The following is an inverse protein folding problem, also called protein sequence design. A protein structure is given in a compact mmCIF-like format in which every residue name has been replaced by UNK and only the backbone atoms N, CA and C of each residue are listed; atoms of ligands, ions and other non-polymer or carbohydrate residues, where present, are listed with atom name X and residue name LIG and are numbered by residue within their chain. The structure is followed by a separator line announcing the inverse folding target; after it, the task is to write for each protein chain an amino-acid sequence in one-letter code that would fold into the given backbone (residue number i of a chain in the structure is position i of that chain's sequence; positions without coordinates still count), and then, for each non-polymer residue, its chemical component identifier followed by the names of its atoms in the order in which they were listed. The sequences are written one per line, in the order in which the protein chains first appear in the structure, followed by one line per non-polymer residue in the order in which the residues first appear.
data_IF_915612473764
#
_entry.id   IF_915612473764
#
_cell.length_a   1.000
_cell.length_b   1.000
_cell.length_c   1.000
_cell.angle_alpha   90.00
_cell.angle_beta   90.00
_cell.angle_gamma   90.00
#
_symmetry.space_group_name_H-M   'P 1'
#
loop_
_entity.id
_entity.type
_entity.pdbx_description
1 polymer ?
#
# COMPACT_ATOMS: atom_id res chain seq x y z
N UNK A 1 -7.92 -24.69 25.45
CA UNK A 1 -6.80 -25.08 24.40
C UNK A 1 -7.35 -23.82 23.91
N UNK A 2 -7.00 -22.67 23.56
CA UNK A 2 -6.93 -21.78 22.64
C UNK A 2 -5.99 -21.87 22.03
N UNK A 3 -6.29 -22.14 20.74
CA UNK A 3 -6.54 -22.22 19.04
C UNK A 3 -5.02 -21.38 18.52
N UNK A 4 -4.51 -22.10 17.85
CA UNK A 4 -3.03 -21.47 17.32
C UNK A 4 -3.37 -19.45 16.89
N UNK A 5 -4.25 -20.14 16.30
CA UNK A 5 -5.25 -18.77 15.86
C UNK A 5 -5.20 -17.82 17.08
N UNK A 6 -6.39 -18.17 18.10
CA UNK A 6 -6.52 -17.26 18.78
C UNK A 6 -5.04 -16.19 19.26
N UNK A 7 -3.84 -17.14 19.41
CA UNK A 7 -2.90 -16.66 20.00
C UNK A 7 -2.29 -15.40 18.94
N UNK A 8 -2.25 -16.21 17.61
CA UNK A 8 -1.71 -15.01 16.68
C UNK A 8 -2.44 -13.87 16.78
N UNK A 9 -3.67 -13.94 17.06
CA UNK A 9 -4.99 -12.84 16.85
C UNK A 9 -4.86 -12.01 18.29
N UNK A 10 -4.53 -12.68 19.16
CA UNK A 10 -3.66 -11.10 20.13
C UNK A 10 -2.05 -11.03 20.00
N UNK A 11 -1.62 -11.41 19.37
CA UNK A 11 0.02 -10.72 18.75
C UNK A 11 -0.46 -9.31 18.08
N UNK A 12 -1.77 -9.36 17.21
CA UNK A 12 -1.55 -8.14 16.14
C UNK A 12 -2.27 -6.83 16.98
N UNK A 13 -1.39 -5.46 16.59
CA UNK A 13 -1.32 -4.71 16.62
C UNK A 13 -2.82 -3.91 16.81
N UNK A 14 -3.50 -3.11 17.92
CA UNK A 14 -4.83 -2.55 17.51
C UNK A 14 -4.69 -1.47 17.17
N UNK A 15 -6.08 -0.94 16.31
CA UNK A 15 -7.25 -1.75 16.23
C UNK A 15 -7.16 -2.90 15.45
N UNK A 16 -7.33 -3.93 15.56
CA UNK A 16 -6.69 -5.56 15.11
C UNK A 16 -7.42 -5.88 13.68
N UNK A 17 -8.66 -4.81 13.27
CA UNK A 17 -9.55 -5.62 11.98
C UNK A 17 -8.44 -4.73 11.11
N UNK A 18 -8.12 -3.26 11.37
CA UNK A 18 -7.59 -2.46 10.34
C UNK A 18 -6.19 -2.92 10.26
N UNK A 19 -5.17 -3.08 11.01
CA UNK A 19 -4.15 -3.89 10.96
C UNK A 19 -4.14 -5.32 9.53
N UNK A 20 -5.46 -6.25 9.97
CA UNK A 20 -5.39 -7.28 8.67
C UNK A 20 -5.85 -6.53 7.51
N UNK A 21 -6.82 -5.72 7.35
CA UNK A 21 -7.22 -5.16 6.00
C UNK A 21 -6.39 -4.11 5.60
N UNK A 22 -5.19 -3.18 6.28
CA UNK A 22 -3.61 -3.05 5.58
C UNK A 22 -3.01 -4.40 5.00
N UNK A 23 -2.87 -5.17 6.29
CA UNK A 23 -1.76 -6.33 5.61
C UNK A 23 -2.35 -6.72 4.27
N UNK A 24 -3.62 -7.23 3.89
CA UNK A 24 -4.17 -8.23 2.75
C UNK A 24 -4.44 -7.03 1.95
N UNK A 25 -4.28 -5.52 2.14
CA UNK A 25 -4.24 -4.87 1.13
C UNK A 25 -2.93 -4.41 0.01
N UNK A 26 -1.99 -4.84 1.18
CA UNK A 26 -0.34 -4.75 0.56
C UNK A 26 0.16 -6.09 0.49
N UNK A 27 -0.94 -7.55 0.64
CA UNK A 27 -0.47 -7.71 -0.87
C UNK A 27 -0.90 -8.40 -1.77
N UNK A 28 -2.17 -7.62 -1.53
CA UNK A 28 -2.85 -7.62 -3.40
C UNK A 28 -2.09 -6.86 -4.03
N UNK A 29 -1.43 -5.79 -3.43
CA UNK A 29 -0.36 -4.76 -4.36
C UNK A 29 1.14 -5.03 -4.10
N UNK A 30 1.33 -6.07 -3.80
CA UNK A 30 2.31 -7.08 -3.26
C UNK A 30 2.50 -7.92 -5.26
N UNK A 31 1.42 -8.63 -4.74
CA UNK A 31 1.02 -9.93 -6.32
C UNK A 31 0.47 -8.98 -6.90
N UNK A 32 0.08 -7.60 -7.33
CA UNK A 32 -0.15 -6.93 -8.47
C UNK A 32 1.07 -6.32 -9.28
N UNK A 33 1.91 -6.31 -8.21
CA UNK A 33 3.67 -5.66 -8.44
C UNK A 33 4.21 -6.53 -9.18
N UNK A 34 4.22 -8.03 -8.80
CA UNK A 34 4.78 -9.39 -9.10
C UNK A 34 4.39 -9.57 -10.26
N UNK A 35 3.00 -9.77 -10.54
CA UNK A 35 2.35 -9.44 -11.89
C UNK A 35 2.90 -8.90 -13.14
N UNK A 36 2.76 -7.77 -12.61
CA UNK A 36 3.45 -6.43 -13.62
C UNK A 36 4.90 -6.63 -13.75
N UNK A 37 5.90 -7.20 -13.03
CA UNK A 37 7.20 -7.59 -13.55
C UNK A 37 7.37 -8.51 -14.36
N UNK A 38 6.67 -9.75 -13.71
CA UNK A 38 6.79 -11.04 -14.81
C UNK A 38 5.96 -10.83 -16.11
N UNK A 39 4.79 -10.06 -16.47
CA UNK A 39 3.51 -10.09 -17.49
C UNK A 39 3.25 -8.90 -17.48
N UNK A 40 4.19 -7.91 -18.00
CA UNK A 40 3.68 -6.04 -17.99
C UNK A 40 2.58 -5.90 -19.18
N UNK A 41 1.48 -5.29 -18.94
CA UNK A 41 0.48 -5.05 -19.31
C UNK A 41 1.07 -4.12 -20.79
N UNK A 42 0.93 -4.61 -22.17
CA UNK A 42 1.04 -4.17 -23.60
C UNK A 42 1.20 -2.86 -23.84
N UNK A 43 -0.53 -2.32 -22.95
CA UNK A 43 -0.78 -1.63 -23.23
C UNK A 43 -0.86 0.17 -22.19
N UNK A 44 0.19 -0.38 -21.77
CA UNK A 44 0.94 0.91 -20.44
C UNK A 44 2.73 0.63 -21.29
N UNK A 45 3.14 -0.51 -21.33
CA UNK A 45 4.34 -0.90 -21.55
C UNK A 45 4.20 -0.03 -22.75
N UNK A 46 3.76 -0.45 -23.75
CA UNK A 46 4.22 0.30 -25.33
C UNK A 46 4.35 1.21 -25.43
N UNK A 47 3.06 2.35 -24.33
CA UNK A 47 3.74 3.94 -24.44
C UNK A 47 4.64 4.64 -23.66
N UNK A 48 4.99 3.92 -22.51
CA UNK A 48 5.71 4.92 -21.21
C UNK A 48 7.19 3.94 -21.18
N UNK A 49 7.39 3.04 -22.07
CA UNK A 49 8.64 2.56 -22.50
C UNK A 49 8.65 0.95 -21.05
N UNK A 50 9.22 -0.19 -21.28
CA UNK A 50 9.79 -1.35 -20.29
C UNK A 50 10.47 -0.76 -19.02
N UNK A 51 11.44 0.40 -19.01
CA UNK A 51 11.51 0.91 -17.70
C UNK A 51 10.73 1.79 -16.66
N UNK A 52 10.29 2.34 -17.15
CA UNK A 52 9.16 3.07 -16.34
C UNK A 52 7.75 1.97 -15.56
N UNK A 53 7.31 0.92 -16.65
CA UNK A 53 6.86 0.42 -15.76
C UNK A 53 7.83 -0.79 -14.97
N UNK A 54 8.85 -1.04 -15.46
CA UNK A 54 9.46 -1.56 -14.34
C UNK A 54 9.84 -1.65 -12.91
N UNK A 55 10.11 0.14 -13.09
CA UNK A 55 10.42 1.38 -11.79
C UNK A 55 8.92 1.01 -10.96
N UNK A 56 7.78 1.20 -11.77
CA UNK A 56 6.85 1.69 -10.64
C UNK A 56 6.47 0.12 -10.41
N UNK A 57 6.33 -1.05 -11.11
CA UNK A 57 6.15 -2.15 -10.32
C UNK A 57 7.17 -2.47 -9.30
N UNK A 58 8.18 -2.20 -9.42
CA UNK A 58 9.58 -2.48 -8.60
C UNK A 58 8.81 -1.57 -7.13
N UNK A 59 8.77 -0.32 -7.10
CA UNK A 59 8.35 0.58 -5.84
C UNK A 59 6.95 -0.16 -5.55
N UNK A 60 5.84 -1.00 -6.18
CA UNK A 60 4.76 -1.36 -5.82
C UNK A 60 5.05 -2.57 -4.81
N UNK A 61 6.01 -3.42 -5.17
CA UNK A 61 6.52 -4.57 -5.25
C UNK A 61 7.29 -4.04 -3.87
N UNK A 62 8.24 -3.81 -3.40
CA UNK A 62 9.02 -3.09 -2.57
C UNK A 62 7.63 -2.55 -1.68
N UNK A 63 7.03 -1.62 -1.77
CA UNK A 63 6.31 -1.20 -0.69
C UNK A 63 4.96 -1.59 -0.14
N UNK A 64 4.50 -3.07 -1.20
CA UNK A 64 3.54 -3.58 -0.59
C UNK A 64 4.12 -5.00 0.05
N UNK A 65 5.41 -5.45 0.15
CA UNK A 65 6.13 -6.17 0.36
C UNK A 65 6.40 -5.85 2.22
N UNK A 66 7.10 -4.80 2.10
CA UNK A 66 7.57 -4.09 3.48
C UNK A 66 6.58 -3.69 3.81
N UNK A 67 5.04 -3.40 3.75
CA UNK A 67 4.01 -3.00 4.37
C UNK A 67 3.44 -4.63 4.81
N UNK A 68 3.50 -5.31 4.04
CA UNK A 68 2.58 -6.91 4.33
C UNK A 68 3.48 -7.02 6.47
N UNK A 69 4.60 -7.06 6.08
CA UNK A 69 5.26 -7.20 7.00
C UNK A 69 5.45 -6.31 8.27
N UNK A 70 5.38 -4.89 8.26
CA UNK A 70 5.28 -4.05 8.87
C UNK A 70 3.61 -3.82 9.46
N UNK A 71 2.57 -4.22 9.02
CA UNK A 71 1.37 -3.57 9.43
C UNK A 71 0.72 -4.66 10.25
N UNK A 72 0.85 -6.16 10.47
CA UNK A 72 0.33 -6.80 11.74
C UNK A 72 0.98 -6.54 13.29
N UNK A 73 2.63 -6.30 13.20
CA UNK A 73 3.29 -5.88 14.10
C UNK A 73 3.23 -4.35 14.37
N UNK A 74 2.88 -3.32 13.95
CA UNK A 74 2.53 -2.32 13.84
C UNK A 74 4.48 -1.43 13.71
N UNK A 75 4.94 -1.82 12.85
CA UNK A 75 6.68 -0.80 13.19
C UNK A 75 6.21 0.02 11.97
N UNK A 76 6.27 1.01 12.83
CA UNK A 76 5.82 2.73 12.15
C UNK A 76 6.71 3.13 11.48
N UNK A 77 7.97 2.99 11.76
CA UNK A 77 8.68 3.49 10.91
C UNK A 77 8.71 2.96 9.73
N UNK A 78 8.88 1.16 9.60
CA UNK A 78 8.89 0.67 8.27
C UNK A 78 7.93 0.85 7.22
N UNK A 79 6.72 1.01 8.07
CA UNK A 79 5.01 0.97 7.11
C UNK A 79 5.32 2.65 6.61
N UNK A 80 6.48 3.34 7.07
CA UNK A 80 6.43 5.26 6.69
C UNK A 80 6.67 5.04 4.97
N UNK A 81 8.00 4.31 5.04
CA UNK A 81 8.74 3.74 3.77
C UNK A 81 7.41 3.03 2.79
N UNK A 82 6.58 1.91 3.28
CA UNK A 82 5.47 1.19 2.35
C UNK A 82 4.87 2.42 1.83
N UNK A 83 4.18 3.04 2.84
CA UNK A 83 3.38 3.71 2.20
C UNK A 83 3.81 4.90 1.25
N UNK A 84 5.11 5.32 1.21
CA UNK A 84 5.69 6.20 0.53
C UNK A 84 5.88 5.27 -0.71
N UNK A 85 6.47 4.53 -0.51
CA UNK A 85 6.70 3.72 -2.18
C UNK A 85 5.83 3.46 -2.72
N UNK A 86 4.60 3.00 -2.24
CA UNK A 86 3.37 2.66 -2.90
C UNK A 86 2.66 4.32 -3.27
N UNK A 87 2.42 5.03 -2.37
CA UNK A 87 2.22 6.59 -3.12
C UNK A 87 3.22 6.76 -4.11
N UNK A 88 4.43 6.78 -4.16
CA UNK A 88 5.20 7.52 -5.64
C UNK A 88 4.66 6.19 -6.59
N UNK A 89 4.85 5.31 -6.58
CA UNK A 89 4.59 4.35 -7.29
C UNK A 89 2.74 4.56 -8.33
N UNK A 90 1.69 4.82 -7.60
CA UNK A 90 0.60 5.23 -7.63
C UNK A 90 0.61 6.60 -8.52
N UNK A 91 1.47 7.53 -7.97
CA UNK A 91 2.15 8.96 -8.74
C UNK A 91 2.24 8.67 -9.83
N UNK A 92 3.10 8.07 -10.15
CA UNK A 92 4.27 7.69 -11.37
C UNK A 92 2.70 7.12 -12.50
N UNK A 93 2.06 6.17 -12.26
CA UNK A 93 0.81 5.37 -12.52
C UNK A 93 -0.10 6.50 -12.76
N UNK A 94 -0.78 7.59 -11.76
CA UNK A 94 -1.38 8.17 -12.20
C UNK A 94 -0.74 9.24 -13.54
N UNK A 95 0.29 9.91 -13.60
CA UNK A 95 0.77 11.04 -14.55
C UNK A 95 0.56 9.69 -15.85
N UNK A 96 1.02 8.99 -15.96
CA UNK A 96 0.99 7.98 -17.42
C UNK A 96 -0.69 7.88 -17.89
N UNK A 97 -1.42 7.69 -16.80
CA UNK A 97 -2.95 7.61 -17.28
C UNK A 97 -3.59 8.94 -17.86
N UNK A 98 -2.97 9.59 -16.92
CA UNK A 98 -3.30 11.33 -17.32
C UNK A 98 -2.62 11.66 -19.01
N UNK A 99 -1.58 11.32 -19.02
CA UNK A 99 -0.70 11.63 -20.78
C UNK A 99 -1.94 10.98 -21.40
N UNK A 100 -1.80 9.37 -21.31
CA UNK A 100 -2.40 8.76 -22.15
C UNK A 100 -4.18 9.01 -22.49
N UNK A 101 -4.58 9.52 -20.98
CA UNK A 101 -5.97 10.02 -21.42
C UNK A 101 -5.95 11.10 -22.93
N UNK A 102 -4.36 12.05 -22.96
CA UNK A 102 -4.75 12.93 -24.15
C UNK A 102 -4.57 12.61 -25.43
N UNK A 103 -3.34 11.26 -25.54
CA UNK A 103 -2.65 10.60 -26.68
C UNK A 103 -2.77 9.21 -27.13
N UNK A 104 -4.49 8.81 -26.44
CA UNK A 104 -4.62 7.52 -26.31
C UNK A 104 -6.29 7.13 -26.16
N UNK A 105 -6.57 5.90 -27.03
CA UNK A 105 -8.14 6.12 -26.62
C UNK A 105 -8.26 5.03 -25.73
N UNK A 106 -9.15 5.21 -25.17
CA UNK A 106 -9.82 4.56 -24.03
C UNK A 106 -10.12 4.77 -22.85
N UNK A 107 -10.94 3.76 -22.04
CA UNK A 107 -11.42 4.38 -19.99
C UNK A 107 -10.29 4.65 -19.16
N UNK A 108 -9.92 5.76 -19.49
CA UNK A 108 -8.37 6.70 -18.65
C UNK A 108 -9.03 6.96 -17.92
N UNK A 109 -10.17 7.95 -17.51
CA UNK A 109 -10.86 8.66 -16.32
C UNK A 109 -10.87 7.79 -15.29
N UNK A 110 -11.37 6.22 -15.53
CA UNK A 110 -11.87 5.52 -14.80
C UNK A 110 -10.71 5.09 -14.10
N UNK A 111 -9.25 4.70 -14.90
CA UNK A 111 -8.39 4.06 -14.42
C UNK A 111 -7.53 5.35 -13.44
N UNK A 112 -7.94 6.24 -13.67
CA UNK A 112 -7.46 7.25 -13.03
C UNK A 112 -7.69 7.43 -11.81
N UNK A 113 -9.40 7.45 -11.43
CA UNK A 113 -10.01 7.57 -10.62
C UNK A 113 -9.95 6.46 -9.44
N UNK A 114 -9.45 5.25 -10.10
CA UNK A 114 -8.96 3.72 -9.06
C UNK A 114 -7.42 3.99 -8.58
N UNK A 115 -6.55 4.50 -9.45
CA UNK A 115 -5.49 5.14 -8.80
C UNK A 115 -5.65 6.40 -7.80
N UNK A 116 -6.10 7.44 -7.76
CA UNK A 116 -6.79 8.36 -7.17
C UNK A 116 -7.32 7.67 -5.86
N UNK A 117 -7.79 6.96 -5.90
CA UNK A 117 -8.37 6.29 -4.69
C UNK A 117 -7.31 5.50 -3.62
N UNK A 118 -6.52 4.74 -4.21
CA UNK A 118 -5.32 4.10 -3.62
C UNK A 118 -4.46 5.57 -2.98
N UNK A 119 -4.35 6.47 -4.25
CA UNK A 119 -3.75 7.32 -3.38
C UNK A 119 -4.04 8.27 -2.41
N UNK A 120 -5.48 8.92 -2.00
CA UNK A 120 -5.63 8.43 -1.13
C UNK A 120 -6.05 7.74 -0.16
N UNK A 121 -6.29 6.84 0.10
CA UNK A 121 -6.05 5.51 0.94
C UNK A 121 -4.47 5.57 1.74
N UNK A 122 -3.53 5.93 0.59
CA UNK A 122 -2.28 5.77 1.59
C UNK A 122 -1.96 7.02 2.01
N UNK A 123 -2.77 8.46 1.56
CA UNK A 123 -3.12 9.67 2.27
C UNK A 123 -3.58 9.39 4.26
N UNK A 124 -4.58 8.59 4.18
CA UNK A 124 -5.06 8.30 5.17
C UNK A 124 -4.35 7.59 5.76
N UNK A 125 -3.64 6.24 5.55
CA UNK A 125 -2.67 5.53 6.45
C UNK A 125 -1.77 6.43 6.94
N UNK A 126 -0.87 7.39 6.07
CA UNK A 126 0.06 7.84 6.19
C UNK A 126 -0.24 8.87 7.39
N UNK A 127 -1.52 9.48 7.72
CA UNK A 127 -1.82 10.20 8.92
C UNK A 127 -2.21 9.63 10.00
N UNK A 128 -2.64 8.15 9.59
CA UNK A 128 -2.54 7.76 11.00
C UNK A 128 -1.45 7.05 11.47
N UNK A 129 -0.58 6.67 10.81
CA UNK A 129 0.99 6.39 10.99
C UNK A 129 1.81 7.31 11.22
N UNK A 130 1.37 8.69 11.19
CA UNK A 130 2.30 9.83 11.92
C UNK A 130 1.47 10.36 13.05
N UNK A 131 0.53 10.44 13.72
CA UNK A 131 -0.46 10.85 14.53
C UNK A 131 0.24 9.34 15.58
N UNK A 132 0.99 9.37 16.91
CA UNK A 132 1.54 8.16 17.27
C UNK A 132 0.44 7.31 17.52
N UNK A 133 0.55 5.75 17.69
CA UNK A 133 0.22 5.09 18.26
C UNK A 133 -0.61 4.95 19.24
N UNK A 134 -1.94 4.43 20.10
CA UNK A 134 -2.25 4.86 20.73
C UNK A 134 -1.21 3.83 21.68
N UNK A 135 -1.11 4.24 22.95
CA UNK A 135 -0.51 3.42 23.99
C UNK A 135 -1.69 3.10 25.03
N UNK A 136 -1.92 1.64 25.12
CA UNK A 136 -2.85 1.64 26.33
C UNK A 136 -2.04 2.24 27.81
N UNK A 137 -0.93 1.88 27.43
CA UNK A 137 0.09 2.05 29.44
C UNK A 137 0.32 3.64 29.31
N UNK A 138 -0.11 4.61 28.27
CA UNK A 138 -0.47 5.89 28.71
C UNK A 138 -1.78 6.36 29.91
N UNK A 139 -2.50 5.79 29.84
CA UNK A 139 -3.78 6.00 30.57
C UNK A 139 -3.36 5.30 32.00
N UNK A 140 -2.63 4.28 32.34
CA UNK A 140 -2.39 3.62 33.97
C UNK A 140 -1.29 4.90 34.21
N UNK A 141 -0.86 5.48 33.62
CA UNK A 141 0.37 5.96 34.41
C UNK A 141 0.25 7.97 34.64
N UNK A 142 -1.27 7.93 34.80
CA UNK A 142 -1.71 9.06 35.27
C UNK A 142 -2.60 8.66 36.60
N UNK A 143 -2.63 8.13 37.08
CA UNK A 143 -3.11 7.36 38.47
C UNK A 143 -2.56 6.97 39.61
N UNK A 144 -1.04 7.24 39.28
CA UNK A 144 -0.39 7.67 40.76
C UNK A 144 0.76 8.62 41.25
#
# INVERSE_FOLDING_TARGET
MTSLLARAWHRINEPRTISVLYFVSYLVLTAGGVTALVIPPTSLEGEIGATAMTMLASLLVFGGSIGSVSALPGIYWLERFAVGAIASSATIYLLIIVTLHFTSTGNRLLQAAFVCSVLLHQGVRWMRIRERPYRPEAATAAEV
#
